data_IF_315348671291
#
_entry.id   IF_315348671291
#
_cell.length_a   1.000
_cell.length_b   1.000
_cell.length_c   1.000
_cell.angle_alpha   90.00
_cell.angle_beta   90.00
_cell.angle_gamma   90.00
#
_symmetry.space_group_name_H-M   'P 1'
#
loop_
_entity.id
_entity.type
_entity.pdbx_description
1 polymer ?
#
# COMPACT_ATOMS: atom_id res chain seq x y z
N UNK A 1 -0.36 -21.17 6.03
CA UNK A 1 0.97 -20.51 5.65
C UNK A 1 0.59 -19.86 4.67
N UNK A 2 0.98 -20.19 3.19
CA UNK A 2 0.78 -19.95 2.08
C UNK A 2 0.20 -18.77 1.71
N UNK A 3 -1.56 -19.17 2.24
CA UNK A 3 -2.57 -18.11 1.94
C UNK A 3 -2.38 -16.88 2.55
N UNK A 4 -1.78 -16.97 3.77
CA UNK A 4 -2.12 -15.29 4.80
C UNK A 4 -0.08 -15.15 3.81
N UNK A 5 -0.07 -15.93 3.93
CA UNK A 5 0.96 -14.74 3.45
C UNK A 5 1.21 -13.92 1.81
N UNK A 6 0.09 -14.87 0.97
CA UNK A 6 -0.21 -14.35 -0.27
C UNK A 6 -1.07 -13.49 -0.20
N UNK A 7 -2.02 -13.17 0.91
CA UNK A 7 -3.07 -12.22 1.03
C UNK A 7 -1.66 -10.75 1.47
N UNK A 8 -0.87 -11.16 2.55
CA UNK A 8 -0.17 -10.02 3.11
C UNK A 8 0.73 -9.13 1.65
N UNK A 9 1.26 -10.42 1.38
CA UNK A 9 1.99 -9.88 -0.14
C UNK A 9 1.20 -8.24 -1.48
N UNK A 10 0.22 -9.57 -1.29
CA UNK A 10 -1.31 -8.82 -2.57
C UNK A 10 -1.55 -6.93 -1.73
N UNK A 11 -1.54 -7.17 -0.66
CA UNK A 11 -1.95 -6.04 -0.03
C UNK A 11 -0.62 -5.07 -0.02
N UNK A 12 0.52 -5.23 0.23
CA UNK A 12 1.84 -4.56 0.43
C UNK A 12 2.07 -4.23 -0.74
N UNK A 13 1.74 -4.94 -2.28
CA UNK A 13 1.90 -4.72 -3.73
C UNK A 13 1.09 -3.42 -3.84
N UNK A 14 -0.36 -3.32 -3.21
CA UNK A 14 -1.24 -2.07 -3.48
C UNK A 14 -1.29 -1.18 -2.43
N UNK A 15 -0.38 -1.20 -1.64
CA UNK A 15 -0.18 0.27 -1.10
C UNK A 15 1.35 0.92 -1.41
N UNK A 16 1.98 -0.10 -2.26
CA UNK A 16 2.86 0.68 -2.91
C UNK A 16 2.63 1.08 -4.35
N UNK A 17 1.92 0.63 -4.70
CA UNK A 17 0.76 0.75 -6.29
C UNK A 17 -0.12 2.46 -5.82
N UNK A 18 -0.33 2.27 -4.73
CA UNK A 18 -1.17 3.27 -4.38
C UNK A 18 -0.23 4.63 -3.99
N UNK A 19 0.78 4.62 -3.69
CA UNK A 19 2.21 5.51 -3.27
C UNK A 19 2.71 6.08 -4.63
N UNK A 20 2.86 4.62 -5.22
CA UNK A 20 3.58 5.38 -6.83
C UNK A 20 2.75 5.97 -7.74
N UNK A 21 1.52 5.84 -7.71
CA UNK A 21 0.12 6.40 -8.24
C UNK A 21 -0.26 7.63 -8.25
N UNK A 22 0.32 8.65 -6.93
CA UNK A 22 -0.06 9.90 -6.40
C UNK A 22 -0.03 11.40 -7.75
N UNK A 23 0.84 10.97 -8.30
CA UNK A 23 0.95 11.94 -8.88
C UNK A 23 -0.02 12.12 -10.41
N UNK A 24 -0.40 10.76 -10.68
CA UNK A 24 -1.13 10.58 -11.83
C UNK A 24 -2.81 10.24 -11.20
N UNK A 25 -3.04 9.89 -9.58
CA UNK A 25 -4.26 9.79 -9.57
C UNK A 25 -4.64 11.19 -9.13
N UNK A 26 -3.52 12.73 -9.22
CA UNK A 26 -3.85 13.28 -8.82
C UNK A 26 -4.89 14.34 -9.80
N UNK A 27 -4.49 14.06 -11.48
CA UNK A 27 -5.22 14.21 -13.20
C UNK A 27 -6.39 13.52 -13.16
N UNK A 28 -6.74 12.05 -12.51
CA UNK A 28 -7.90 11.46 -12.76
C UNK A 28 -8.70 11.67 -12.55
N UNK A 29 -10.52 12.21 -12.71
CA UNK A 29 -10.88 12.82 -11.79
C UNK A 29 -11.50 11.30 -11.02
N UNK A 30 -11.99 9.98 -11.78
CA UNK A 30 -12.39 8.97 -10.79
C UNK A 30 -11.24 8.84 -9.51
N UNK A 31 -10.34 9.20 -9.51
CA UNK A 31 -9.03 9.29 -8.30
C UNK A 31 -8.45 9.91 -7.42
N UNK A 32 -8.84 11.30 -8.23
CA UNK A 32 -8.33 12.62 -7.43
C UNK A 32 -8.64 12.90 -5.83
N UNK A 33 -9.93 11.64 -5.50
CA UNK A 33 -10.51 12.00 -4.21
C UNK A 33 -9.81 11.20 -3.11
N UNK A 34 -8.89 9.71 -3.78
CA UNK A 34 -8.13 8.91 -3.19
C UNK A 34 -7.08 9.40 -1.95
N UNK A 35 -7.33 8.76 -0.48
CA UNK A 35 -7.52 8.92 0.53
C UNK A 35 -5.40 9.58 0.87
N UNK A 36 -5.10 8.92 -0.13
CA UNK A 36 -3.37 9.06 -0.38
C UNK A 36 -3.04 10.75 -1.18
N UNK A 37 -3.91 10.68 -2.17
CA UNK A 37 -3.71 11.82 -3.30
C UNK A 37 -4.42 13.31 -2.06
N UNK A 38 -5.39 13.17 -1.52
CA UNK A 38 -5.94 13.74 -0.32
C UNK A 38 -5.54 14.48 0.78
N UNK A 39 -4.35 13.45 1.23
CA UNK A 39 -3.55 13.99 2.60
C UNK A 39 -4.50 13.59 3.60
N UNK A 40 -5.78 12.67 3.26
CA UNK A 40 -6.28 12.09 4.93
C UNK A 40 -5.27 11.01 5.30
N UNK A 41 -4.30 10.14 4.39
CA UNK A 41 -3.45 9.45 4.39
C UNK A 41 -2.09 10.08 3.98
N UNK A 42 -1.16 9.81 5.65
CA UNK A 42 0.09 10.77 5.23
C UNK A 42 1.22 9.24 4.14
N UNK A 43 2.05 9.74 3.34
CA UNK A 43 2.96 9.21 2.56
C UNK A 43 3.55 8.30 3.55
N UNK A 44 4.40 8.56 4.56
CA UNK A 44 5.14 8.11 5.59
C UNK A 44 4.35 7.19 6.52
N UNK A 45 3.02 7.66 6.65
CA UNK A 45 1.76 6.32 7.22
C UNK A 45 1.63 5.22 6.51
N UNK A 46 1.73 5.25 5.41
CA UNK A 46 1.53 4.19 4.58
C UNK A 46 2.32 3.41 3.99
N UNK A 47 3.69 3.92 4.01
CA UNK A 47 5.30 3.68 4.02
C UNK A 47 4.99 2.71 5.36
N UNK A 48 5.06 3.15 6.53
CA UNK A 48 5.13 2.40 7.60
C UNK A 48 4.44 0.93 7.48
N UNK A 49 3.11 1.38 7.35
CA UNK A 49 2.02 -0.08 7.03
C UNK A 49 2.48 -1.29 5.79
N UNK A 50 3.15 -0.41 4.68
CA UNK A 50 3.66 -1.26 3.83
C UNK A 50 5.25 -2.30 4.45
N UNK A 51 6.03 -1.48 5.22
CA UNK A 51 7.03 -1.98 6.10
C UNK A 51 6.54 -2.96 6.88
N UNK A 52 5.02 -3.11 7.32
CA UNK A 52 4.19 -4.05 7.80
C UNK A 52 4.23 -5.07 7.50
N UNK A 53 3.94 -4.94 6.90
CA UNK A 53 3.23 -6.34 5.49
C UNK A 53 4.36 -7.30 5.08
N UNK A 54 5.03 -6.28 4.43
CA UNK A 54 6.61 -7.07 4.24
C UNK A 54 7.20 -7.46 4.91
N UNK A 55 7.29 -6.82 6.05
CA UNK A 55 8.22 -7.74 7.38
C UNK A 55 7.16 -8.64 7.95
N UNK A 56 6.34 -8.78 8.16
CA UNK A 56 5.09 -9.97 8.38
C UNK A 56 4.96 -10.84 7.32
N UNK A 57 5.01 -11.17 6.43
CA UNK A 57 5.34 -11.80 5.22
C UNK A 57 6.44 -12.65 5.35
N UNK A 58 7.60 -12.04 5.71
CA UNK A 58 8.88 -12.71 5.91
C UNK A 58 8.73 -13.56 7.16
N UNK A 59 8.42 -12.57 8.19
CA UNK A 59 7.86 -13.84 9.34
C UNK A 59 7.12 -14.62 9.19
N UNK A 60 6.52 -14.87 8.31
CA UNK A 60 5.44 -16.20 7.89
C UNK A 60 6.25 -17.32 6.83
N UNK A 61 7.46 -16.80 6.59
CA UNK A 61 8.53 -17.57 5.38
C UNK A 61 9.03 -18.78 5.82
N UNK A 62 8.65 -19.08 7.61
CA UNK A 62 8.89 -20.58 8.24
C UNK A 62 8.17 -21.31 8.08
#
# INVERSE_FOLDING_TARGET
MCAVRSTLLHSAACILNDICDIDFDRKVERTKNQPLVTGAVSVAGAAILLSIFVLGSIVLLA
#
